data_IF_431293380160
#
_entry.id   IF_431293380160
#
_cell.length_a   1.000
_cell.length_b   1.000
_cell.length_c   1.000
_cell.angle_alpha   90.00
_cell.angle_beta   90.00
_cell.angle_gamma   90.00
#
_symmetry.space_group_name_H-M   'P 1'
#
loop_
_entity.id
_entity.type
_entity.pdbx_description
1 polymer ?
#
# COMPACT_ATOMS: atom_id res chain seq x y z
N UNK A 1 78.40 10.76 -42.55
CA UNK A 1 77.73 9.60 -42.57
C UNK A 1 76.66 10.26 -41.33
N UNK A 2 75.40 10.24 -41.62
CA UNK A 2 74.36 10.73 -40.61
C UNK A 2 73.66 10.05 -39.94
N UNK A 3 73.43 10.15 -38.67
CA UNK A 3 73.39 9.91 -37.56
C UNK A 3 71.58 9.43 -37.24
N UNK A 4 70.72 8.75 -37.74
CA UNK A 4 69.56 8.73 -37.44
C UNK A 4 68.97 8.32 -35.99
N UNK A 5 68.80 9.37 -35.28
CA UNK A 5 67.95 9.25 -33.77
C UNK A 5 66.47 8.65 -33.97
N UNK A 6 66.26 7.67 -33.54
CA UNK A 6 65.17 6.90 -33.28
C UNK A 6 64.25 7.66 -32.26
N UNK A 7 62.99 8.83 -32.04
CA UNK A 7 62.12 8.48 -31.51
C UNK A 7 61.19 8.30 -30.41
N UNK A 8 61.54 7.17 -29.79
CA UNK A 8 60.34 6.60 -29.17
C UNK A 8 59.22 7.63 -29.21
N UNK A 9 57.91 7.12 -29.61
CA UNK A 9 56.64 7.85 -28.62
C UNK A 9 55.71 7.32 -27.66
N UNK A 10 55.73 7.41 -26.07
CA UNK A 10 55.24 6.36 -25.54
C UNK A 10 54.11 7.25 -25.62
N UNK A 11 52.86 6.30 -26.06
CA UNK A 11 51.11 6.89 -25.80
C UNK A 11 50.75 6.58 -24.78
N UNK A 12 50.69 7.24 -24.22
CA UNK A 12 50.01 7.35 -22.92
C UNK A 12 48.29 7.46 -22.80
N UNK A 13 47.52 6.06 -22.89
CA UNK A 13 46.52 5.79 -22.95
C UNK A 13 45.93 6.23 -21.54
N UNK A 14 45.01 7.57 -21.79
CA UNK A 14 44.27 7.75 -20.81
C UNK A 14 42.72 7.29 -20.46
N UNK A 15 42.97 6.14 -19.37
CA UNK A 15 41.55 5.70 -19.39
C UNK A 15 40.60 6.35 -18.77
N UNK A 16 39.92 7.04 -19.43
CA UNK A 16 39.07 7.67 -18.51
C UNK A 16 37.71 6.77 -18.25
N UNK A 17 37.64 6.67 -16.66
CA UNK A 17 36.85 6.18 -16.01
C UNK A 17 35.48 7.04 -16.02
N UNK A 18 34.21 6.63 -16.70
CA UNK A 18 33.05 7.49 -16.90
C UNK A 18 32.25 6.92 -15.11
N UNK A 19 32.34 7.88 -14.37
CA UNK A 19 31.58 8.06 -13.24
C UNK A 19 30.23 8.23 -13.79
N UNK A 20 29.58 7.20 -13.84
CA UNK A 20 27.79 7.38 -14.28
C UNK A 20 27.05 8.37 -13.24
N UNK A 21 26.74 9.37 -12.97
CA UNK A 21 26.35 10.00 -11.87
C UNK A 21 25.30 8.77 -11.30
N UNK A 22 25.40 8.22 -9.87
CA UNK A 22 23.76 7.48 -9.04
C UNK A 22 23.18 8.50 -8.69
N UNK A 23 22.32 8.46 -9.75
CA UNK A 23 20.64 9.66 -9.31
C UNK A 23 20.41 9.00 -8.34
N UNK A 24 20.68 10.07 -7.41
CA UNK A 24 19.81 9.67 -6.23
C UNK A 24 18.51 10.16 -5.76
N UNK A 25 17.45 8.82 -6.57
CA UNK A 25 16.42 9.07 -6.50
C UNK A 25 15.44 9.21 -4.95
N UNK A 26 15.25 9.86 -4.50
CA UNK A 26 14.14 9.93 -3.36
C UNK A 26 13.43 9.39 -3.46
N UNK A 27 12.44 8.96 -1.86
CA UNK A 27 11.16 8.21 -2.38
C UNK A 27 10.46 8.48 -3.19
N UNK A 28 9.31 7.84 -4.14
CA UNK A 28 8.34 8.40 -5.12
C UNK A 28 6.95 8.21 -4.42
N UNK A 29 6.54 8.99 -4.89
CA UNK A 29 4.91 8.35 -4.22
C UNK A 29 4.50 7.04 -5.12
N UNK A 30 3.77 6.13 -4.29
CA UNK A 30 3.30 4.71 -5.19
C UNK A 30 1.95 5.20 -5.38
N UNK A 31 1.32 4.16 -5.99
CA UNK A 31 -0.44 4.20 -6.31
C UNK A 31 -0.40 2.81 -6.25
N UNK A 32 -1.52 2.23 -5.23
CA UNK A 32 -2.17 0.86 -5.42
C UNK A 32 -3.69 0.66 -5.89
N UNK A 33 -4.10 -0.13 -6.56
CA UNK A 33 -6.07 0.07 -6.89
C UNK A 33 -6.25 -1.72 -7.31
N UNK A 34 -6.49 -1.99 -6.36
CA UNK A 34 -7.24 -2.99 -6.47
C UNK A 34 -8.92 -3.24 -6.50
N UNK A 35 -9.34 -3.87 -6.77
CA UNK A 35 -11.28 -4.47 -7.12
C UNK A 35 -11.34 -5.38 -6.88
N UNK A 36 -12.81 -6.07 -6.61
CA UNK A 36 -13.48 -7.44 -6.85
C UNK A 36 -15.03 -6.68 -7.15
N UNK A 37 -15.29 -7.73 -8.43
CA UNK A 37 -17.00 -8.05 -8.43
C UNK A 37 -17.42 -8.76 -7.02
N UNK A 38 -18.58 -8.57 -6.69
CA UNK A 38 -19.47 -9.57 -5.89
C UNK A 38 -20.95 -10.02 -6.26
N UNK A 39 -21.33 -10.73 -6.67
CA UNK A 39 -22.88 -11.24 -6.92
C UNK A 39 -23.80 -10.83 -5.69
N UNK A 40 -23.47 -9.37 -5.09
CA UNK A 40 -24.61 -9.11 -4.16
C UNK A 40 -25.05 -7.39 -4.21
N UNK A 41 -26.24 -7.15 -3.47
CA UNK A 41 -26.43 -5.49 -3.55
C UNK A 41 -25.21 -4.67 -2.81
N UNK A 42 -24.81 -3.60 -3.20
CA UNK A 42 -24.32 -2.54 -2.09
C UNK A 42 -24.74 -2.77 -1.04
N UNK A 43 -26.07 -2.42 -0.89
CA UNK A 43 -26.09 -2.36 0.87
C UNK A 43 -26.17 -3.82 1.53
N UNK A 44 -26.07 -4.80 0.46
CA UNK A 44 -25.45 -6.02 1.31
C UNK A 44 -23.82 -6.15 1.56
N UNK A 45 -23.40 -6.10 0.87
CA UNK A 45 -21.90 -5.44 0.65
C UNK A 45 -21.32 -4.64 1.88
N UNK A 46 -22.05 -3.59 1.51
CA UNK A 46 -21.52 -2.21 2.60
C UNK A 46 -22.08 -2.86 3.85
N UNK A 47 -23.30 -3.50 4.30
CA UNK A 47 -23.57 -3.97 5.84
C UNK A 47 -21.99 -4.74 6.25
N UNK A 48 -21.45 -5.47 5.47
CA UNK A 48 -20.11 -6.02 5.94
C UNK A 48 -19.15 -5.38 6.12
N UNK A 49 -18.94 -4.29 5.08
CA UNK A 49 -17.54 -3.39 5.55
C UNK A 49 -17.48 -1.99 5.80
N UNK A 50 -18.81 -1.72 6.09
CA UNK A 50 -19.35 -0.35 6.16
C UNK A 50 -18.94 0.59 7.34
N UNK A 51 -18.72 -0.36 8.56
CA UNK A 51 -18.09 -0.05 9.61
C UNK A 51 -16.90 0.54 9.65
N UNK A 52 -16.57 1.57 9.93
CA UNK A 52 -15.50 1.69 10.64
C UNK A 52 -14.00 0.82 10.98
N UNK A 53 -14.70 0.20 12.42
CA UNK A 53 -14.20 -0.72 13.39
C UNK A 53 -13.98 -2.27 12.48
N UNK A 54 -15.14 -2.61 11.49
CA UNK A 54 -15.51 -3.61 11.23
C UNK A 54 -14.14 -4.97 10.49
N UNK A 55 -13.18 -3.81 10.01
CA UNK A 55 -11.90 -4.62 9.40
C UNK A 55 -11.72 -6.29 9.52
N UNK A 56 -11.36 -6.00 11.45
CA UNK A 56 -10.98 -7.57 12.00
C UNK A 56 -12.22 -8.71 11.63
N UNK A 57 -13.49 -8.46 11.16
CA UNK A 57 -14.60 -9.15 10.61
C UNK A 57 -14.67 -9.90 9.45
N UNK A 58 -13.86 -9.24 8.38
CA UNK A 58 -13.60 -9.64 7.00
C UNK A 58 -12.09 -9.26 6.74
N UNK A 59 -11.37 -8.76 7.13
CA UNK A 59 -9.60 -8.99 6.32
C UNK A 59 -9.02 -9.94 7.35
N UNK A 60 -9.08 -11.11 7.07
CA UNK A 60 -7.89 -12.49 7.45
C UNK A 60 -6.27 -12.40 8.42
N UNK A 61 -6.04 -10.85 7.87
CA UNK A 61 -4.60 -10.82 8.54
C UNK A 61 -4.98 -10.01 10.03
N UNK A 62 -6.44 -8.87 10.33
CA UNK A 62 -6.33 -8.11 11.18
C UNK A 62 -7.70 -9.38 12.19
N UNK A 63 -6.84 -9.65 13.37
CA UNK A 63 -7.36 -10.02 14.60
C UNK A 63 -8.07 -8.83 16.07
N UNK A 64 -7.91 -7.41 15.35
CA UNK A 64 -8.83 -7.06 16.35
C UNK A 64 -8.67 -5.30 15.68
N UNK A 65 -9.82 -4.57 15.53
CA UNK A 65 -9.86 -3.46 15.21
C UNK A 65 -10.71 -2.33 15.68
N UNK A 66 -10.85 -2.39 17.35
CA UNK A 66 -11.73 -1.35 17.98
C UNK A 66 -11.32 0.17 17.51
N UNK A 67 -12.37 0.78 17.19
CA UNK A 67 -12.11 2.45 17.21
C UNK A 67 -12.91 3.19 18.03
N UNK A 68 -12.84 4.35 18.46
CA UNK A 68 -12.69 5.59 19.39
C UNK A 68 -14.40 5.93 19.33
N UNK A 69 -14.56 6.44 18.01
CA UNK A 69 -15.84 7.19 17.78
C UNK A 69 -16.57 6.48 16.85
N UNK A 70 -16.30 5.05 16.08
CA UNK A 70 -16.88 4.70 14.93
C UNK A 70 -16.61 5.47 13.72
N UNK A 71 -17.76 5.07 13.02
CA UNK A 71 -18.09 5.76 11.90
C UNK A 71 -17.85 7.72 11.80
N UNK A 72 -17.14 8.47 12.79
CA UNK A 72 -17.15 9.65 13.11
C UNK A 72 -15.68 10.23 12.67
N UNK A 73 -16.10 10.78 11.52
CA UNK A 73 -14.54 11.57 11.23
C UNK A 73 -13.83 12.07 12.29
N UNK A 74 -12.63 11.80 12.18
CA UNK A 74 -11.75 11.73 12.90
C UNK A 74 -11.37 10.66 14.47
N UNK A 75 -12.12 9.68 14.05
CA UNK A 75 -12.21 8.49 14.62
C UNK A 75 -10.81 7.59 14.74
N UNK A 76 -10.24 7.40 15.91
CA UNK A 76 -9.37 6.31 15.12
C UNK A 76 -9.38 4.87 15.85
N UNK A 77 -9.07 4.24 14.94
CA UNK A 77 -8.81 2.59 15.40
C UNK A 77 -7.57 1.65 15.33
N UNK A 78 -7.43 1.44 16.44
CA UNK A 78 -6.29 0.19 16.46
C UNK A 78 -6.29 -1.04 16.06
N UNK A 79 -5.20 -1.20 14.51
CA UNK A 79 -5.47 -2.83 14.27
C UNK A 79 -4.15 -3.55 14.86
N UNK A 80 -4.58 -4.61 14.99
CA UNK A 80 -3.72 -5.69 16.09
C UNK A 80 -3.61 -6.97 14.77
N UNK A 81 -2.51 -7.18 14.44
CA UNK A 81 -2.52 -8.46 13.63
C UNK A 81 -2.41 -9.78 13.80
N UNK A 82 -2.89 -10.81 12.97
CA UNK A 82 -2.59 -12.27 13.16
C UNK A 82 -1.19 -12.45 12.76
N UNK A 83 -0.24 -11.83 13.57
CA UNK A 83 1.11 -12.55 13.05
C UNK A 83 2.01 -12.50 14.52
N UNK A 84 3.27 -12.99 15.16
CA UNK A 84 4.23 -13.14 15.74
C UNK A 84 4.42 -11.81 16.57
N UNK A 85 4.19 -11.63 17.70
CA UNK A 85 3.65 -10.67 18.44
C UNK A 85 2.85 -9.66 18.66
N UNK A 86 1.90 -10.04 17.75
CA UNK A 86 0.67 -8.84 17.57
C UNK A 86 0.99 -7.93 17.29
N UNK A 87 1.64 -7.54 16.25
CA UNK A 87 2.06 -6.51 15.40
C UNK A 87 0.72 -5.16 15.61
N UNK A 88 1.30 -3.45 16.09
CA UNK A 88 -0.20 -2.88 15.90
C UNK A 88 0.22 -2.07 15.14
N UNK A 89 -0.96 -0.88 14.89
CA UNK A 89 -0.60 0.34 13.80
C UNK A 89 -2.16 0.61 13.82
N UNK A 90 -2.30 2.59 14.26
CA UNK A 90 -3.21 3.39 14.57
C UNK A 90 -3.67 3.93 13.39
N UNK A 91 -4.64 4.01 12.47
CA UNK A 91 -5.39 4.70 11.44
C UNK A 91 -6.38 5.50 11.82
N UNK A 92 -6.61 6.74 11.52
CA UNK A 92 -7.45 7.92 11.61
C UNK A 92 -8.96 7.82 10.16
N UNK A 93 -9.79 7.69 10.75
CA UNK A 93 -11.21 7.88 9.71
C UNK A 93 -10.66 9.19 9.21
N UNK A 94 -10.33 9.61 7.72
CA UNK A 94 -10.56 10.77 7.07
C UNK A 94 -12.33 11.50 6.46
N UNK A 95 -12.74 10.61 5.94
CA UNK A 95 -14.31 10.90 5.44
C UNK A 95 -14.74 9.81 5.47
N UNK A 96 -15.93 9.53 5.45
CA UNK A 96 -17.16 8.69 5.91
C UNK A 96 -18.52 9.25 5.26
N UNK A 97 -18.91 8.98 4.34
CA UNK A 97 -20.11 8.48 3.36
C UNK A 97 -20.78 7.60 3.12
N UNK A 98 -22.01 7.35 4.36
CA UNK A 98 -22.84 6.35 4.31
C UNK A 98 -23.89 6.14 2.97
N UNK A 99 -23.93 7.03 2.64
CA UNK A 99 -24.77 7.29 1.51
C UNK A 99 -24.33 6.84 0.26
N UNK A 100 -22.67 7.30 -0.02
CA UNK A 100 -21.95 7.30 -0.94
C UNK A 100 -21.63 5.94 -0.88
N UNK A 101 -21.43 5.04 0.38
CA UNK A 101 -20.78 3.80 0.65
C UNK A 101 -19.05 4.43 0.63
N UNK A 102 -18.92 5.07 1.24
CA UNK A 102 -17.25 5.12 0.91
C UNK A 102 -16.94 5.47 2.24
N UNK A 103 -15.30 5.53 2.15
CA UNK A 103 -14.65 6.12 3.73
C UNK A 103 -13.20 6.22 3.22
N UNK A 104 -12.57 7.05 3.86
CA UNK A 104 -11.46 7.70 3.55
C UNK A 104 -10.80 7.29 4.89
N UNK A 105 -8.88 7.03 4.97
CA UNK A 105 -8.14 6.76 6.25
C UNK A 105 -6.88 6.86 5.87
N UNK A 106 -6.30 7.10 6.90
CA UNK A 106 -4.50 7.19 7.15
C UNK A 106 -4.01 6.40 8.24
N UNK A 107 -2.76 5.78 7.35
CA UNK A 107 -2.31 5.02 8.96
C UNK A 107 -1.56 6.62 9.50
N UNK A 108 -1.71 6.27 10.73
CA UNK A 108 -0.97 7.59 11.93
C UNK A 108 0.40 7.56 11.75
N UNK A 109 0.43 6.00 12.42
CA UNK A 109 1.68 5.78 12.56
C UNK A 109 1.98 3.77 12.58
N UNK A 110 2.87 3.47 11.27
CA UNK A 110 3.30 1.79 11.75
C UNK A 110 4.65 1.60 11.47
N UNK A 111 5.18 0.48 12.13
CA UNK A 111 6.91 0.10 12.18
C UNK A 111 6.67 -0.24 10.29
N UNK A 112 7.57 0.35 9.54
CA UNK A 112 7.80 -0.16 8.36
C UNK A 112 8.47 -1.71 8.06
N UNK A 113 8.65 -2.44 9.04
CA UNK A 113 8.99 -3.96 9.47
C UNK A 113 7.86 -4.51 9.37
N UNK A 114 6.57 -3.82 9.56
CA UNK A 114 5.14 -4.75 9.62
C UNK A 114 4.70 -4.48 8.25
N UNK A 115 4.64 -3.30 8.20
CA UNK A 115 3.98 -2.23 7.01
C UNK A 115 4.91 -1.60 6.18
N UNK A 116 5.65 -1.94 5.32
CA UNK A 116 6.77 -1.22 4.58
C UNK A 116 6.01 0.02 4.00
N UNK A 117 5.49 1.13 4.57
CA UNK A 117 5.21 2.16 3.80
C UNK A 117 5.24 3.34 5.13
N UNK A 118 4.86 4.64 4.06
CA UNK A 118 4.67 6.20 4.95
C UNK A 118 3.79 6.86 4.29
N UNK A 119 3.40 7.84 5.17
CA UNK A 119 2.45 8.56 4.75
C UNK A 119 0.95 8.13 4.16
N UNK A 120 1.04 7.40 4.23
CA UNK A 120 -0.04 6.49 3.67
C UNK A 120 -1.69 6.66 3.69
N UNK A 121 -2.37 6.91 2.76
CA UNK A 121 -3.77 7.15 2.63
C UNK A 121 -4.77 6.30 2.05
N UNK A 122 -5.69 6.06 2.47
CA UNK A 122 -6.52 4.95 1.42
C UNK A 122 -7.86 5.42 0.87
N UNK A 123 -8.44 5.07 0.19
CA UNK A 123 -9.67 5.19 0.10
C UNK A 123 -10.99 3.60 -0.41
N UNK A 124 -12.19 3.85 0.07
CA UNK A 124 -12.66 2.46 -0.09
C UNK A 124 -13.92 2.32 -0.42
N UNK A 125 -14.23 2.29 -1.15
CA UNK A 125 -16.07 2.70 -2.17
C UNK A 125 -16.43 1.08 -2.85
N UNK A 126 -17.84 1.15 -2.56
CA UNK A 126 -18.72 0.26 -2.31
C UNK A 126 -20.04 0.42 -3.44
N UNK A 127 -19.82 0.01 -5.03
CA UNK A 127 -20.39 0.74 -5.86
C UNK A 127 -21.51 -0.46 -6.58
N UNK A 128 -22.65 -0.21 -7.24
CA UNK A 128 -23.51 -1.20 -7.94
C UNK A 128 -22.37 -1.00 -9.57
N UNK A 129 -22.63 -2.61 -9.77
CA UNK A 129 -21.64 -2.94 -11.24
C UNK A 129 -23.04 -2.78 -12.36
N UNK A 130 -23.13 -2.90 -13.62
CA UNK A 130 -23.36 -3.08 -14.67
C UNK A 130 -24.26 -4.60 -14.30
N UNK A 131 -23.40 -5.35 -14.07
CA UNK A 131 -23.80 -6.81 -13.80
C UNK A 131 -25.28 -6.98 -12.84
N UNK A 132 -25.47 -5.77 -12.11
CA UNK A 132 -26.62 -6.01 -11.08
C UNK A 132 -26.41 -6.77 -9.76
N UNK A 133 -25.07 -6.50 -9.42
CA UNK A 133 -23.66 -7.04 -8.54
C UNK A 133 -23.13 -5.76 -7.97
N UNK A 134 -22.04 -5.78 -7.07
CA UNK A 134 -21.50 -4.37 -6.75
C UNK A 134 -20.19 -4.81 -6.96
N UNK A 135 -19.33 -3.71 -7.02
CA UNK A 135 -17.83 -3.78 -7.38
C UNK A 135 -17.30 -2.81 -6.03
N UNK A 136 -16.47 -3.37 -5.20
CA UNK A 136 -15.64 -2.59 -4.20
C UNK A 136 -14.11 -2.38 -5.05
N UNK A 137 -13.78 -1.02 -4.90
CA UNK A 137 -12.51 -0.57 -5.36
C UNK A 137 -11.60 -0.13 -3.74
N UNK A 138 -10.50 -0.62 -3.30
CA UNK A 138 -9.88 -0.31 -2.85
C UNK A 138 -8.45 0.10 -3.27
N UNK A 139 -8.09 1.27 -2.99
CA UNK A 139 -6.77 2.17 -3.72
C UNK A 139 -6.36 3.06 -2.29
N UNK A 140 -5.14 2.99 -2.49
CA UNK A 140 -4.07 3.88 -1.89
C UNK A 140 -2.74 4.48 -2.19
N UNK A 141 -3.08 5.47 -2.14
CA UNK A 141 -1.68 6.73 -1.97
C UNK A 141 -0.35 6.47 -0.94
N UNK A 142 0.80 6.16 -1.02
CA UNK A 142 1.81 6.06 0.09
C UNK A 142 3.20 6.17 -0.81
N UNK A 143 4.16 6.32 0.40
CA UNK A 143 5.69 5.95 0.05
C UNK A 143 6.33 4.98 0.91
N UNK A 144 7.32 4.54 0.06
CA UNK A 144 7.98 3.19 0.64
C UNK A 144 8.09 3.73 2.26
N UNK A 145 8.59 2.08 3.08
CA UNK A 145 9.06 1.78 4.56
C UNK A 145 10.20 3.14 4.68
N UNK A 146 11.37 3.34 3.32
CA UNK A 146 12.51 3.86 4.00
C UNK A 146 12.55 5.09 3.82
N UNK A 147 12.66 6.18 4.22
CA UNK A 147 12.70 7.26 3.04
C UNK A 147 14.08 8.20 2.66
N UNK A 148 14.51 7.03 3.06
CA UNK A 148 16.70 7.68 2.52
C UNK A 148 16.48 7.04 1.14
N UNK A 149 17.75 7.35 0.91
CA UNK A 149 18.15 7.38 -0.56
C UNK A 149 19.07 5.59 -0.10
N UNK A 150 19.13 4.35 -0.96
CA UNK A 150 19.37 3.26 -0.82
C UNK A 150 18.94 2.69 -0.09
N UNK A 151 17.76 2.31 -0.27
CA UNK A 151 16.62 1.68 0.36
C UNK A 151 16.66 -0.41 0.47
N UNK A 152 17.30 -0.56 1.90
CA UNK A 152 16.93 -1.79 1.75
C UNK A 152 16.11 -2.73 0.95
N UNK A 153 16.33 -3.86 0.28
CA UNK A 153 14.93 -4.57 -0.51
C UNK A 153 13.51 -5.16 0.51
N UNK A 154 13.51 -4.92 1.64
CA UNK A 154 12.35 -5.12 2.31
C UNK A 154 11.53 -4.40 2.14
N UNK A 155 12.27 -2.92 2.33
CA UNK A 155 11.28 -1.10 2.52
C UNK A 155 11.42 -0.44 1.28
N UNK A 156 12.29 -0.63 0.25
CA UNK A 156 11.97 -0.40 -0.99
C UNK A 156 10.80 -0.33 -2.04
N UNK A 157 10.37 0.56 -2.65
CA UNK A 157 9.14 0.94 -3.41
C UNK A 157 8.48 -0.46 -4.09
N UNK A 158 9.41 -1.12 -4.89
CA UNK A 158 8.76 -2.82 -4.75
C UNK A 158 8.03 -3.27 -3.96
N UNK A 159 8.41 -3.37 -2.86
CA UNK A 159 8.32 -4.14 -1.76
C UNK A 159 6.95 -3.36 -0.96
N UNK A 160 7.00 -2.35 -0.99
CA UNK A 160 5.90 -1.92 -0.27
C UNK A 160 4.40 -1.79 -1.41
N UNK A 161 4.32 -1.92 -2.93
CA UNK A 161 3.63 -1.90 -3.68
C UNK A 161 2.99 -3.40 -4.01
N UNK A 162 3.83 -4.16 -3.67
CA UNK A 162 3.94 -5.64 -3.33
C UNK A 162 2.55 -5.95 -1.89
N UNK A 163 3.32 -5.26 -0.84
CA UNK A 163 2.54 -5.81 0.67
C UNK A 163 1.03 -5.18 0.81
N UNK A 164 1.27 -3.67 0.33
CA UNK A 164 -0.21 -3.04 -0.19
C UNK A 164 -1.17 -4.09 -1.12
N UNK A 165 -0.65 -4.64 -2.19
CA UNK A 165 -1.22 -5.40 -3.23
C UNK A 165 -1.62 -6.47 -2.57
N UNK A 166 -0.90 -7.05 -1.77
CA UNK A 166 -1.02 -9.03 -0.91
C UNK A 166 -2.41 -8.13 0.04
N UNK A 167 -2.29 -6.97 0.88
CA UNK A 167 -2.80 -6.50 1.56
C UNK A 167 -4.78 -6.57 1.41
N UNK A 168 -4.33 -5.75 0.05
CA UNK A 168 -6.05 -5.48 -0.86
C UNK A 168 -6.40 -6.80 -1.17
N UNK A 169 -5.58 -7.34 -1.77
CA UNK A 169 -6.17 -8.91 -2.18
C UNK A 169 -6.44 -9.79 -1.51
N UNK A 170 -6.26 -9.82 -0.44
CA UNK A 170 -6.20 -10.89 0.68
C UNK A 170 -8.18 -10.55 1.54
N UNK A 171 -8.20 -9.09 1.55
CA UNK A 171 -9.39 -8.34 2.11
C UNK A 171 -10.37 -8.48 1.18
N UNK A 172 -10.14 -7.96 0.15
CA UNK A 172 -11.54 -7.94 -0.93
C UNK A 172 -12.20 -9.50 -1.27
N UNK A 173 -10.84 -10.19 -1.47
CA UNK A 173 -10.86 -11.96 -1.96
C UNK A 173 -12.18 -12.45 -0.78
N UNK A 174 -11.80 -12.33 0.50
CA UNK A 174 -12.10 -13.00 1.92
C UNK A 174 -13.10 -11.76 1.89
N UNK A 175 -13.92 -10.53 1.58
CA UNK A 175 -15.41 -10.10 1.62
C UNK A 175 -15.75 -10.33 0.40
N UNK A 176 -15.48 -10.99 -0.64
CA UNK A 176 -16.52 -11.66 -1.79
C UNK A 176 -16.78 -12.86 -1.48
N UNK A 177 -16.06 -13.50 -0.81
CA UNK A 177 -16.39 -14.91 -0.25
C UNK A 177 -17.59 -15.26 1.06
N UNK A 178 -16.87 -14.12 1.84
CA UNK A 178 -18.30 -13.52 3.19
C UNK A 178 -19.75 -13.47 2.36
N UNK A 179 -19.83 -12.47 1.52
CA UNK A 179 -21.08 -11.82 1.02
C UNK A 179 -21.66 -12.97 0.13
N UNK A 180 -20.95 -13.34 -0.41
CA UNK A 180 -21.21 -14.96 -1.76
C UNK A 180 -22.11 -15.84 -0.80
N UNK A 181 -21.50 -16.17 0.41
CA UNK A 181 -21.55 -17.10 1.07
C UNK A 181 -23.12 -16.68 2.03
N UNK A 182 -23.58 -15.61 2.60
CA UNK A 182 -24.32 -15.33 3.14
C UNK A 182 -26.09 -15.05 2.27
N UNK A 183 -26.42 -15.79 1.28
CA UNK A 183 -27.07 -16.26 0.42
C UNK A 183 -27.43 -17.60 0.24
#
# INVERSE_FOLDING_TARGET
MPHTSRRTFFGLLATGILTRPALAHGPTRQKVTQSVDIARTPDQVWAIVGDFDSIARWHPAVGSSPADKGNVVGSKRTLTLRAPGDPKFDEELLKYDAAARSYQYKIEKVDPNVLPVNNYNAWFEVQANPAGGTTIEWRAAFYRGYMLNDPPPALNDAASVRAITGVFRGGLDNIKALAERAG
#
